data_IF_605617333353
#
_entry.id   IF_605617333353
#
_cell.length_a   1.000
_cell.length_b   1.000
_cell.length_c   1.000
_cell.angle_alpha   90.00
_cell.angle_beta   90.00
_cell.angle_gamma   90.00
#
_symmetry.space_group_name_H-M   'P 1'
#
loop_
_entity.id
_entity.type
_entity.pdbx_description
1 polymer ?
#
# COMPACT_ATOMS: atom_id res chain seq x y z
N UNK A 1 8.08 -22.65 -4.86
CA UNK A 1 8.10 -21.58 -4.77
C UNK A 1 7.24 -20.48 -5.67
N UNK A 2 5.60 -20.68 -4.94
CA UNK A 2 4.98 -19.96 -5.71
C UNK A 2 5.29 -18.64 -5.52
N UNK A 3 5.69 -17.85 -6.50
CA UNK A 3 5.66 -15.92 -6.23
C UNK A 3 4.17 -15.75 -5.64
N UNK A 4 3.98 -14.14 -5.26
CA UNK A 4 3.13 -13.67 -4.67
C UNK A 4 2.23 -13.51 -6.72
N UNK A 5 1.95 -13.67 -7.36
CA UNK A 5 1.66 -13.62 -8.57
C UNK A 5 0.07 -13.49 -9.04
N UNK A 6 -0.48 -13.34 -7.75
CA UNK A 6 -1.97 -13.57 -7.77
C UNK A 6 -2.60 -12.57 -6.85
N UNK A 7 -1.89 -11.53 -6.42
CA UNK A 7 -2.44 -10.41 -5.34
C UNK A 7 -3.76 -9.98 -5.86
N UNK A 8 -4.98 -10.78 -6.05
CA UNK A 8 -6.40 -9.88 -5.50
C UNK A 8 -5.54 -9.06 -4.94
N UNK A 9 -5.73 -7.67 -5.70
CA UNK A 9 -5.95 -6.11 -4.80
C UNK A 9 -6.61 -5.99 -3.51
N UNK A 10 -5.90 -6.20 -2.64
CA UNK A 10 -7.00 -6.30 -1.44
C UNK A 10 -7.27 -4.95 -0.75
N UNK A 11 -8.05 -4.79 -0.89
CA UNK A 11 -8.04 -2.82 -0.98
C UNK A 11 -8.52 -2.09 0.39
N UNK A 12 -8.59 -3.33 1.58
CA UNK A 12 -8.79 -3.29 2.62
C UNK A 12 -7.62 -2.04 4.07
N UNK A 13 -6.98 -3.02 3.30
CA UNK A 13 -5.48 -2.13 4.20
C UNK A 13 -5.50 -0.53 3.48
N UNK A 14 -5.60 -0.49 2.33
CA UNK A 14 -5.40 1.05 2.26
C UNK A 14 -6.83 1.99 2.69
N UNK A 15 -7.78 1.30 2.29
CA UNK A 15 -9.09 1.51 2.96
C UNK A 15 -9.16 2.07 4.24
N UNK A 16 -8.65 0.94 5.12
CA UNK A 16 -8.29 1.29 6.40
C UNK A 16 -7.34 2.68 6.36
N UNK A 17 -6.10 2.75 5.90
CA UNK A 17 -5.29 3.92 5.71
C UNK A 17 -6.06 5.12 5.71
N UNK A 18 -6.56 5.37 4.70
CA UNK A 18 -7.65 6.06 3.92
C UNK A 18 -9.21 6.22 4.70
N UNK A 19 -9.87 6.01 5.47
CA UNK A 19 -11.35 5.31 5.79
C UNK A 19 -11.95 6.47 4.79
N UNK A 20 -12.23 7.74 5.13
CA UNK A 20 -12.66 8.54 4.56
C UNK A 20 -13.22 8.86 3.18
N UNK A 21 -12.17 7.46 1.98
CA UNK A 21 -11.66 7.67 0.37
C UNK A 21 -12.32 6.29 0.51
N UNK A 22 -12.95 6.04 1.02
CA UNK A 22 -12.96 3.94 0.56
C UNK A 22 -14.09 3.75 -0.88
N UNK A 23 -14.79 4.77 -0.98
CA UNK A 23 -15.59 4.75 -2.13
C UNK A 23 -14.64 5.33 -3.14
N UNK A 24 -14.08 6.39 -3.40
CA UNK A 24 -13.08 6.98 -4.31
C UNK A 24 -11.90 6.20 -4.40
N UNK A 25 -11.28 5.53 -3.56
CA UNK A 25 -10.37 4.19 -3.89
C UNK A 25 -10.86 3.40 -4.89
N UNK A 26 -11.67 2.86 -4.47
CA UNK A 26 -12.19 1.95 -5.06
C UNK A 26 -12.68 2.03 -6.57
N UNK A 27 -13.19 3.16 -6.34
CA UNK A 27 -13.36 3.80 -8.06
C UNK A 27 -12.11 3.60 -8.46
N UNK A 28 -11.10 4.76 -8.27
CA UNK A 28 -10.01 4.88 -8.98
C UNK A 28 -9.22 3.60 -9.50
N UNK A 29 -9.25 2.51 -8.46
CA UNK A 29 -8.83 1.56 -8.88
C UNK A 29 -9.18 0.38 -9.89
N UNK A 30 -10.25 0.50 -10.21
CA UNK A 30 -11.20 0.24 -11.24
C UNK A 30 -10.68 1.08 -12.41
N UNK A 31 -10.52 2.25 -12.62
CA UNK A 31 -10.81 2.90 -13.53
C UNK A 31 -9.03 3.67 -14.04
N UNK A 32 -7.94 3.76 -13.32
CA UNK A 32 -7.21 4.30 -13.49
C UNK A 32 -5.89 3.31 -12.68
N UNK A 33 -5.49 2.50 -13.87
CA UNK A 33 -4.34 1.68 -14.37
C UNK A 33 -3.25 2.17 -13.39
N UNK A 34 -2.80 3.13 -12.96
CA UNK A 34 -1.84 3.58 -12.59
C UNK A 34 -2.17 3.84 -10.93
N UNK A 35 -3.43 4.22 -10.61
CA UNK A 35 -3.64 4.14 -9.32
C UNK A 35 -3.78 3.15 -8.62
N UNK A 36 -4.04 2.09 -9.58
CA UNK A 36 -4.33 0.70 -9.23
C UNK A 36 -2.73 0.07 -8.78
N UNK A 37 -2.06 0.21 -9.82
CA UNK A 37 -0.53 -0.32 -9.51
C UNK A 37 0.46 0.35 -8.20
N UNK A 38 -0.05 1.77 -7.76
CA UNK A 38 0.57 2.04 -6.55
C UNK A 38 -0.62 1.42 -5.50
N UNK A 39 -1.32 0.81 -5.05
CA UNK A 39 -2.21 0.23 -4.46
C UNK A 39 -1.62 -1.08 -4.69
N UNK A 40 -1.38 -1.94 -5.35
CA UNK A 40 -0.49 -3.34 -5.38
C UNK A 40 0.73 -2.91 -4.75
N UNK A 41 1.25 -1.95 -5.19
CA UNK A 41 2.44 -1.22 -4.41
C UNK A 41 3.01 -1.28 -2.59
N UNK A 42 1.73 -0.57 -2.34
CA UNK A 42 0.93 -0.32 -0.96
C UNK A 42 0.96 -1.67 -0.47
N UNK A 43 0.50 -2.30 -0.56
CA UNK A 43 -0.11 -3.87 -0.28
C UNK A 43 0.68 -4.86 -0.22
N UNK A 44 1.95 -5.06 -1.21
CA UNK A 44 3.12 -5.87 -1.08
C UNK A 44 4.63 -5.16 0.11
N UNK A 45 4.27 -3.63 -0.14
CA UNK A 45 5.32 -2.84 0.86
C UNK A 45 4.63 -3.84 2.30
N UNK A 46 3.51 -3.41 2.60
CA UNK A 46 2.80 -4.03 3.99
C UNK A 46 3.07 -5.11 4.39
N UNK A 47 2.42 -5.58 3.43
CA UNK A 47 3.01 -7.42 3.87
C UNK A 47 4.81 -8.10 3.76
N UNK A 48 5.29 -7.42 3.24
CA UNK A 48 6.51 -7.46 3.25
C UNK A 48 6.93 -7.20 5.06
N UNK A 49 6.87 -5.39 4.81
CA UNK A 49 6.84 -5.02 6.62
C UNK A 49 6.53 -6.40 7.67
N UNK A 50 5.19 -6.52 7.69
CA UNK A 50 4.46 -7.40 8.24
C UNK A 50 5.13 -8.73 8.83
N UNK A 51 5.93 -9.05 7.16
CA UNK A 51 6.92 -10.06 7.98
C UNK A 51 8.30 -10.45 8.31
N UNK A 52 8.91 -8.89 7.70
CA UNK A 52 10.13 -8.79 8.59
C UNK A 52 9.91 -8.26 10.56
N UNK A 53 8.72 -7.21 10.57
CA UNK A 53 8.30 -7.56 12.21
C UNK A 53 7.60 -8.24 12.86
N UNK A 54 7.71 -9.32 12.38
CA UNK A 54 7.13 -10.66 12.92
C UNK A 54 8.06 -11.18 13.53
N UNK A 55 9.67 -10.88 13.44
CA UNK A 55 10.75 -11.45 13.59
C UNK A 55 11.14 -11.08 14.73
N UNK A 56 12.02 -11.80 15.64
CA UNK A 56 12.67 -11.10 16.90
C UNK A 56 14.17 -10.02 16.40
N UNK A 57 14.22 -9.19 16.86
CA UNK A 57 14.95 -8.26 16.48
C UNK A 57 14.83 -7.52 15.39
N UNK A 58 13.36 -6.99 14.91
CA UNK A 58 13.30 -7.12 13.74
C UNK A 58 13.40 -5.09 13.60
N UNK A 59 13.54 -4.64 14.82
CA UNK A 59 13.90 -2.77 15.03
C UNK A 59 15.41 -2.97 14.41
N UNK A 60 15.83 -3.22 14.78
CA UNK A 60 17.47 -3.23 14.56
C UNK A 60 17.73 -3.65 13.17
N UNK A 61 16.90 -4.26 11.98
CA UNK A 61 16.57 -5.16 10.45
C UNK A 61 16.52 -3.11 9.88
N UNK A 62 17.51 -3.20 9.07
CA UNK A 62 17.44 -1.95 8.28
C UNK A 62 16.69 -2.00 7.13
N UNK A 63 15.92 -3.46 6.49
CA UNK A 63 15.01 -3.58 5.82
C UNK A 63 13.24 -2.76 6.27
N UNK A 64 13.34 -2.70 7.91
CA UNK A 64 12.22 -2.00 8.45
C UNK A 64 12.25 -0.99 8.34
N UNK A 65 13.13 -0.04 8.38
CA UNK A 65 13.37 1.36 8.35
C UNK A 65 12.98 1.48 6.80
N UNK A 66 13.59 0.29 5.60
CA UNK A 66 13.50 1.23 4.29
C UNK A 66 11.71 0.70 3.65
N UNK A 67 11.68 -0.60 4.39
CA UNK A 67 9.83 -0.97 3.65
C UNK A 67 8.73 0.43 4.51
N UNK A 68 9.10 0.72 5.65
CA UNK A 68 8.65 2.06 6.28
C UNK A 68 8.34 3.41 5.47
N UNK A 69 9.55 3.69 5.10
CA UNK A 69 10.17 4.75 3.90
C UNK A 69 9.04 4.73 2.61
N UNK A 70 9.74 3.43 2.04
CA UNK A 70 8.73 3.09 0.73
C UNK A 70 7.22 3.47 1.32
N UNK A 71 6.68 2.90 2.62
CA UNK A 71 5.13 2.87 2.62
C UNK A 71 4.30 4.44 2.73
N UNK A 72 5.48 4.95 3.78
CA UNK A 72 5.12 6.72 3.89
C UNK A 72 5.55 7.62 2.54
N UNK A 73 6.29 7.13 1.69
CA UNK A 73 6.35 7.67 0.36
C UNK A 73 4.62 7.13 -0.75
N UNK A 74 4.76 6.16 -0.93
CA UNK A 74 3.38 5.37 -0.94
C UNK A 74 2.17 5.69 -0.80
N UNK A 75 1.28 6.57 0.46
CA UNK A 75 0.42 6.86 1.11
C UNK A 75 0.83 8.44 0.83
N UNK A 76 1.70 8.99 0.86
CA UNK A 76 2.03 10.48 0.22
C UNK A 76 1.29 10.61 -1.47
N UNK A 77 1.62 9.37 -2.22
CA UNK A 77 1.41 9.75 -3.71
C UNK A 77 -0.05 9.37 -3.67
N UNK A 78 -0.52 7.99 -3.03
CA UNK A 78 -2.18 7.80 -2.87
C UNK A 78 -3.10 8.95 -2.33
N UNK A 79 -2.59 10.11 -1.77
CA UNK A 79 -3.25 10.95 -0.49
C UNK A 79 -3.40 12.06 -1.89
N UNK A 80 -2.34 12.31 -2.20
CA UNK A 80 -2.17 13.36 -3.65
C UNK A 80 -2.91 13.09 -4.70
N UNK A 81 -2.83 11.70 -5.15
CA UNK A 81 -4.01 11.13 -6.41
C UNK A 81 -5.56 11.33 -5.81
N UNK A 82 -5.90 11.16 -4.54
CA UNK A 82 -7.39 11.02 -3.78
C UNK A 82 -7.62 12.43 -4.04
N UNK A 83 -6.77 13.56 -3.76
CA UNK A 83 -6.73 14.93 -3.72
C UNK A 83 -7.45 15.68 -5.10
N UNK A 84 -6.20 14.99 -6.17
CA UNK A 84 -6.67 15.26 -7.32
C UNK A 84 -8.02 14.92 -8.22
N UNK A 85 -8.38 14.05 -7.43
CA UNK A 85 -9.95 13.20 -7.99
C UNK A 85 -10.63 13.64 -7.48
N UNK A 86 -10.80 14.42 -6.43
CA UNK A 86 -11.61 15.38 -5.94
C UNK A 86 -12.04 16.62 -6.18
N UNK A 87 -10.98 17.42 -6.76
CA UNK A 87 -11.00 18.74 -7.46
C UNK A 87 -11.82 18.28 -9.39
#
# INVERSE_FOLDING_TARGET
MTGPENLRLDLAEIIERFPGDGALIRRLALKDEAFRGICEEYVLARASLSWFEARSGAEERPEVADYRSVIAGLEEEVAQLLQQARG
#
